data_IF_356525028416
#
_entry.id   IF_356525028416
#
_cell.length_a   1.000
_cell.length_b   1.000
_cell.length_c   1.000
_cell.angle_alpha   90.00
_cell.angle_beta   90.00
_cell.angle_gamma   90.00
#
_symmetry.space_group_name_H-M   'P 1'
#
loop_
_entity.id
_entity.type
_entity.pdbx_description
1 polymer ?
#
# COMPACT_ATOMS: atom_id res chain seq x y z
N UNK A 1 -18.60 -15.12 35.61
CA UNK A 1 -19.85 -15.68 34.69
C UNK A 1 -19.90 -15.26 32.91
N UNK A 2 -19.09 -16.37 32.66
CA UNK A 2 -18.99 -16.27 31.07
C UNK A 2 -20.03 -16.91 30.36
N UNK A 3 -20.99 -16.12 29.58
CA UNK A 3 -22.26 -16.11 28.48
C UNK A 3 -20.93 -16.37 27.13
N UNK A 4 -21.17 -17.99 26.40
CA UNK A 4 -20.91 -18.10 25.69
C UNK A 4 -21.91 -17.82 24.39
N UNK A 5 -21.40 -16.74 23.62
CA UNK A 5 -22.62 -16.67 22.07
C UNK A 5 -22.37 -17.49 21.03
N UNK A 6 -23.29 -18.42 21.15
CA UNK A 6 -23.35 -19.36 19.38
C UNK A 6 -23.47 -18.36 18.70
N UNK A 7 -22.81 -18.53 17.88
CA UNK A 7 -23.02 -17.84 15.90
C UNK A 7 -23.60 -18.74 15.16
N UNK A 8 -24.61 -18.93 14.68
CA UNK A 8 -25.64 -19.78 14.25
C UNK A 8 -25.15 -19.73 12.49
N UNK A 9 -24.32 -20.56 12.41
CA UNK A 9 -23.67 -20.47 10.50
C UNK A 9 -24.94 -21.02 9.78
N UNK A 10 -25.15 -20.16 8.98
CA UNK A 10 -26.33 -20.88 8.39
C UNK A 10 -25.59 -20.60 6.71
N UNK A 11 -25.43 -21.66 6.71
CA UNK A 11 -24.30 -22.07 5.39
C UNK A 11 -25.80 -22.13 3.72
N UNK A 12 -26.01 -21.43 3.56
CA UNK A 12 -27.09 -21.56 2.14
C UNK A 12 -26.28 -21.80 1.14
N UNK A 13 -25.96 -23.25 0.69
CA UNK A 13 -24.98 -23.01 0.04
C UNK A 13 -26.16 -23.65 -1.61
N UNK A 14 -26.06 -22.68 -2.16
CA UNK A 14 -26.60 -22.34 -3.04
C UNK A 14 -25.72 -23.01 -5.09
N UNK A 15 -26.38 -24.48 -5.26
CA UNK A 15 -25.68 -25.16 -6.01
C UNK A 15 -26.58 -24.78 -7.66
N UNK A 16 -25.74 -23.76 -8.13
CA UNK A 16 -26.05 -23.64 -9.45
C UNK A 16 -25.70 -25.29 -10.15
N UNK A 17 -26.16 -25.72 -11.03
CA UNK A 17 -25.49 -26.50 -12.11
C UNK A 17 -25.50 -25.76 -13.05
N UNK A 18 -24.69 -25.53 -13.04
CA UNK A 18 -23.76 -24.89 -14.69
C UNK A 18 -23.35 -25.80 -15.72
N UNK A 19 -24.42 -25.78 -16.63
CA UNK A 19 -24.04 -26.36 -17.95
C UNK A 19 -22.91 -26.15 -19.16
N UNK A 20 -22.53 -27.32 -19.07
CA UNK A 20 -21.14 -27.55 -19.69
C UNK A 20 -21.37 -27.12 -21.35
N UNK A 21 -21.69 -25.91 -21.99
CA UNK A 21 -21.94 -25.31 -23.06
C UNK A 21 -20.12 -25.79 -23.75
N UNK A 22 -19.96 -26.70 -24.87
CA UNK A 22 -19.11 -27.38 -25.43
C UNK A 22 -18.68 -25.72 -26.68
N UNK A 23 -18.58 -24.76 -26.29
CA UNK A 23 -18.28 -24.16 -27.62
C UNK A 23 -16.86 -24.59 -28.36
N UNK A 24 -17.03 -25.03 -29.60
CA UNK A 24 -16.32 -25.52 -30.76
C UNK A 24 -16.27 -24.31 -31.99
N UNK A 25 -14.60 -24.33 -32.01
CA UNK A 25 -14.10 -24.16 -33.48
C UNK A 25 -14.14 -22.57 -33.59
N UNK A 26 -13.00 -21.78 -34.01
CA UNK A 26 -12.36 -21.57 -35.10
C UNK A 26 -11.48 -20.78 -35.47
N UNK A 27 -9.65 -21.50 -35.62
CA UNK A 27 -8.80 -21.18 -35.90
C UNK A 27 -8.59 -20.57 -37.33
N UNK A 28 -7.88 -19.24 -36.97
CA UNK A 28 -7.60 -18.02 -38.13
C UNK A 28 -6.35 -18.02 -37.96
N UNK A 29 -5.07 -18.25 -38.42
CA UNK A 29 -4.02 -18.13 -38.52
C UNK A 29 -3.71 -16.77 -39.93
N UNK A 30 -2.97 -16.03 -39.09
CA UNK A 30 -2.01 -15.00 -40.31
C UNK A 30 -0.74 -14.72 -39.39
N UNK A 31 -0.10 -14.96 -40.66
CA UNK A 31 1.59 -15.28 -40.69
C UNK A 31 1.57 -13.64 -40.99
N UNK A 32 2.97 -13.26 -40.38
CA UNK A 32 4.02 -12.02 -40.51
C UNK A 32 3.69 -10.60 -41.49
N UNK A 33 4.78 -9.56 -41.21
CA UNK A 33 5.66 -9.22 -42.21
C UNK A 33 6.29 -8.18 -41.06
N UNK A 34 7.60 -8.25 -40.95
CA UNK A 34 8.80 -7.74 -40.24
C UNK A 34 9.15 -7.02 -41.40
N UNK A 35 9.45 -5.62 -41.72
CA UNK A 35 10.72 -4.87 -41.74
C UNK A 35 10.48 -3.28 -41.31
N UNK A 36 11.33 -2.93 -40.29
CA UNK A 36 12.31 -1.64 -40.38
C UNK A 36 11.73 -0.36 -40.32
N UNK A 37 11.17 -0.01 -39.50
CA UNK A 37 11.14 1.65 -39.10
C UNK A 37 12.68 2.09 -38.73
N UNK A 38 13.43 2.70 -39.60
CA UNK A 38 14.44 2.84 -39.70
C UNK A 38 14.15 4.90 -39.32
N UNK A 39 14.33 5.22 -38.03
CA UNK A 39 14.51 6.76 -38.24
C UNK A 39 15.28 6.81 -37.30
N UNK A 40 16.70 7.29 -37.08
CA UNK A 40 17.72 7.34 -35.64
C UNK A 40 17.43 8.77 -35.39
N UNK A 41 16.38 9.28 -34.36
CA UNK A 41 16.19 10.09 -33.37
C UNK A 41 17.46 9.89 -32.04
N UNK A 42 18.57 11.13 -32.03
CA UNK A 42 19.33 11.20 -31.34
C UNK A 42 19.13 11.27 -30.15
N UNK A 43 19.52 10.39 -29.60
CA UNK A 43 19.80 10.44 -27.81
C UNK A 43 20.39 11.84 -27.58
N UNK A 44 19.53 13.00 -27.42
CA UNK A 44 20.45 13.99 -26.42
C UNK A 44 20.87 13.41 -25.53
N UNK A 45 22.17 13.28 -25.25
CA UNK A 45 22.84 13.38 -23.65
C UNK A 45 22.28 14.30 -22.91
N UNK A 46 21.00 14.51 -22.08
CA UNK A 46 20.48 15.29 -20.78
C UNK A 46 21.40 14.56 -19.61
N UNK A 47 22.13 15.10 -19.13
CA UNK A 47 22.60 14.58 -17.50
C UNK A 47 21.14 14.66 -17.18
N UNK A 48 21.17 14.01 -16.31
CA UNK A 48 20.09 14.21 -14.82
C UNK A 48 20.36 14.99 -13.97
N UNK A 49 20.10 16.04 -14.60
CA UNK A 49 19.97 17.11 -13.59
C UNK A 49 19.16 16.77 -12.06
N UNK A 50 20.99 16.42 -11.74
CA UNK A 50 20.71 15.92 -10.17
C UNK A 50 20.37 17.21 -9.63
N UNK A 51 19.09 17.76 -9.41
CA UNK A 51 18.52 18.94 -8.55
C UNK A 51 18.61 18.32 -7.00
N UNK A 52 19.00 18.40 -5.75
CA UNK A 52 19.37 18.24 -4.89
C UNK A 52 18.29 17.94 -4.00
N UNK A 53 17.72 17.06 -3.31
CA UNK A 53 16.94 16.73 -2.28
C UNK A 53 15.14 17.42 -2.36
N UNK A 54 14.63 16.77 -3.02
CA UNK A 54 12.72 16.29 -3.47
C UNK A 54 12.24 16.04 -2.22
N UNK A 55 11.93 16.67 -1.52
CA UNK A 55 10.98 16.26 -0.94
C UNK A 55 9.81 14.83 -0.87
N UNK A 56 9.53 13.62 -0.30
CA UNK A 56 9.09 12.55 -0.64
C UNK A 56 7.64 12.74 -1.34
N UNK A 57 7.49 13.19 -2.48
CA UNK A 57 6.19 13.37 -3.20
C UNK A 57 4.82 12.29 -2.52
N UNK A 58 4.16 12.23 -1.43
CA UNK A 58 3.37 10.66 -1.24
C UNK A 58 2.43 10.62 -1.85
N UNK A 59 2.36 9.04 -1.57
CA UNK A 59 0.60 8.95 -2.68
C UNK A 59 -0.45 9.45 -1.40
N UNK A 60 -0.60 9.49 -0.28
CA UNK A 60 -1.90 10.10 0.38
C UNK A 60 -0.92 11.47 0.85
N UNK A 61 -2.36 12.21 1.22
CA UNK A 61 -1.71 13.40 2.05
C UNK A 61 -1.27 12.95 3.28
N UNK A 62 -0.36 14.10 3.70
CA UNK A 62 0.55 13.78 5.20
C UNK A 62 -0.67 14.05 6.02
N UNK A 63 -0.28 13.10 7.51
CA UNK A 63 -1.25 13.51 8.91
C UNK A 63 -0.37 14.24 9.88
N UNK A 64 -0.93 14.83 10.34
CA UNK A 64 -0.15 15.55 11.67
C UNK A 64 -0.66 14.84 12.78
N UNK A 65 -0.01 14.60 13.71
CA UNK A 65 0.61 13.68 15.00
C UNK A 65 0.44 14.85 16.25
N UNK A 66 -0.13 15.54 16.70
CA UNK A 66 0.02 16.51 17.87
C UNK A 66 1.09 15.85 19.23
N UNK A 67 1.47 15.74 19.89
CA UNK A 67 2.66 15.65 20.66
C UNK A 67 2.26 16.17 21.72
N UNK A 68 1.93 15.56 23.23
CA UNK A 68 2.37 15.95 24.78
C UNK A 68 3.25 16.77 25.12
N UNK A 69 4.46 17.04 24.16
CA UNK A 69 4.98 18.40 23.97
C UNK A 69 5.07 19.67 23.32
N UNK A 70 3.57 19.57 22.89
CA UNK A 70 2.92 20.79 22.20
C UNK A 70 3.82 20.91 20.68
N UNK A 71 4.73 20.10 20.32
CA UNK A 71 5.02 19.90 19.02
C UNK A 71 3.95 18.97 18.29
N UNK A 72 4.44 18.93 16.91
CA UNK A 72 3.71 18.39 15.95
C UNK A 72 4.64 17.48 14.66
N UNK A 73 4.35 16.69 14.67
CA UNK A 73 5.14 15.35 14.04
C UNK A 73 4.06 15.23 12.77
N UNK A 74 4.80 15.18 11.31
CA UNK A 74 4.36 14.87 10.23
C UNK A 74 3.87 13.81 9.80
N UNK A 75 3.43 12.87 9.32
CA UNK A 75 3.40 11.20 8.94
C UNK A 75 3.27 11.25 7.12
N UNK A 76 4.12 10.67 6.27
CA UNK A 76 3.52 10.66 4.86
C UNK A 76 4.00 9.13 4.41
N UNK A 77 2.93 8.26 3.47
CA UNK A 77 3.19 7.16 3.09
C UNK A 77 3.61 7.24 1.20
N UNK A 78 4.63 6.75 1.20
CA UNK A 78 4.28 6.64 -0.59
C UNK A 78 5.27 5.15 -0.94
N UNK A 79 4.33 4.65 -1.67
CA UNK A 79 5.21 2.74 -2.44
C UNK A 79 5.27 1.82 -1.09
N UNK A 80 4.31 2.05 -0.31
CA UNK A 80 4.03 1.26 1.07
C UNK A 80 5.51 1.12 2.26
N UNK A 81 6.24 2.25 1.81
CA UNK A 81 6.91 3.06 2.86
C UNK A 81 6.25 3.94 3.48
N UNK A 82 6.49 4.45 5.04
CA UNK A 82 6.25 5.10 6.26
C UNK A 82 7.35 5.80 6.32
N UNK A 83 6.90 7.57 6.70
CA UNK A 83 7.95 8.59 6.69
C UNK A 83 7.45 9.17 7.72
N UNK A 84 8.50 9.60 9.31
CA UNK A 84 8.34 10.99 9.77
C UNK A 84 8.97 11.76 9.59
N UNK A 85 8.50 12.97 9.46
CA UNK A 85 8.83 14.32 9.55
C UNK A 85 9.80 14.58 10.93
N UNK A 86 11.30 15.14 11.02
CA UNK A 86 11.41 15.86 12.04
C UNK A 86 10.50 17.12 12.16
N UNK A 87 10.52 17.32 14.00
CA UNK A 87 9.82 18.24 14.39
C UNK A 87 10.00 19.21 13.94
N UNK A 88 8.79 20.28 13.21
CA UNK A 88 8.65 20.82 13.05
C UNK A 88 9.20 22.56 13.36
N UNK A 89 10.40 22.62 13.51
CA UNK A 89 10.96 24.09 13.76
C UNK A 89 11.23 25.10 12.84
N UNK A 90 10.26 24.62 11.27
CA UNK A 90 10.24 25.95 10.43
C UNK A 90 11.86 26.02 9.04
N UNK A 91 12.42 24.86 9.63
CA UNK A 91 13.74 24.54 8.44
C UNK A 91 13.05 23.35 7.86
N UNK A 92 13.53 23.27 6.58
CA UNK A 92 13.15 22.04 5.75
C UNK A 92 12.62 20.89 5.63
N UNK A 93 11.49 20.40 6.21
CA UNK A 93 10.86 18.94 6.32
C UNK A 93 11.79 18.32 6.22
N UNK A 94 13.02 17.51 7.13
CA UNK A 94 13.49 16.36 7.09
C UNK A 94 13.23 14.92 7.28
N UNK A 95 12.76 14.35 6.56
CA UNK A 95 11.77 12.95 6.61
C UNK A 95 12.72 11.90 6.94
N UNK A 96 12.23 11.13 7.96
CA UNK A 96 13.17 9.77 8.23
C UNK A 96 12.15 8.78 7.97
N UNK A 97 12.53 7.49 7.21
CA UNK A 97 11.93 6.01 7.02
C UNK A 97 11.41 5.57 8.15
N UNK A 98 10.71 5.27 8.57
CA UNK A 98 10.28 4.34 10.10
C UNK A 98 9.75 3.29 9.49
N UNK A 99 9.58 2.76 8.27
CA UNK A 99 8.46 1.81 8.00
C UNK A 99 8.54 1.26 6.89
N UNK A 100 8.97 0.17 6.40
CA UNK A 100 9.08 -0.27 4.83
C UNK A 100 8.65 -1.85 4.79
N UNK A 101 7.96 -2.57 3.89
CA UNK A 101 7.58 -4.04 3.78
C UNK A 101 8.95 -4.59 4.10
N UNK A 102 8.71 -5.93 4.39
CA UNK A 102 9.98 -6.89 4.78
C UNK A 102 10.03 -7.39 3.21
N UNK A 103 11.62 -8.02 3.11
CA UNK A 103 12.17 -8.19 1.78
C UNK A 103 11.56 -9.14 0.91
N UNK A 104 11.49 -9.19 0.44
CA UNK A 104 10.85 -10.30 -0.47
C UNK A 104 11.33 -10.69 -2.23
N UNK A 105 11.84 -12.32 -1.94
CA UNK A 105 12.39 -12.75 -3.49
C UNK A 105 11.96 -12.26 -4.87
N UNK A 106 10.99 -12.10 -4.93
CA UNK A 106 10.48 -11.69 -6.11
C UNK A 106 9.35 -9.92 -6.20
N UNK A 107 9.80 -9.68 -6.92
CA UNK A 107 8.99 -8.39 -7.35
C UNK A 107 7.65 -8.30 -7.04
N UNK A 108 7.55 -7.19 -6.31
CA UNK A 108 5.88 -6.78 -5.68
C UNK A 108 5.71 -5.24 -6.07
N UNK A 109 4.81 -5.17 -5.86
CA UNK A 109 3.80 -3.55 -5.97
C UNK A 109 3.23 -3.44 -4.32
N UNK A 110 3.01 -2.02 -4.24
CA UNK A 110 2.24 -1.68 -2.54
C UNK A 110 0.42 -2.08 -3.61
N UNK A 111 0.21 -2.34 -2.85
CA UNK A 111 -1.39 -2.20 -3.03
C UNK A 111 -2.15 -1.88 -2.05
N UNK A 112 -1.58 -1.70 -0.77
CA UNK A 112 -2.66 -1.10 0.27
C UNK A 112 -1.19 -0.02 0.99
N UNK A 113 -1.80 1.30 1.03
CA UNK A 113 -1.05 2.26 1.72
C UNK A 113 -2.84 2.99 2.51
N UNK A 114 -2.57 3.22 3.93
CA UNK A 114 -3.28 3.93 4.72
C UNK A 114 -2.12 4.65 5.85
N UNK A 115 -2.98 5.80 6.08
CA UNK A 115 -2.48 6.41 7.37
C UNK A 115 -3.37 7.39 7.62
N UNK A 116 -3.34 7.28 8.99
CA UNK A 116 -5.03 8.04 9.61
C UNK A 116 -4.29 8.28 11.01
N UNK A 117 -5.18 9.69 11.52
CA UNK A 117 -4.93 9.93 13.20
C UNK A 117 -6.53 9.91 13.04
N UNK A 118 -7.05 9.31 14.18
CA UNK A 118 -8.24 9.32 14.87
C UNK A 118 -8.54 9.70 15.87
N UNK A 119 -8.01 10.57 16.21
CA UNK A 119 -8.20 11.88 17.54
C UNK A 119 -6.86 11.14 18.82
N UNK A 120 -7.00 9.98 18.85
CA UNK A 120 -5.89 9.39 20.18
C UNK A 120 -4.49 8.47 19.34
N UNK A 121 -4.79 8.07 18.65
CA UNK A 121 -3.56 6.94 17.50
C UNK A 121 -3.16 7.29 16.31
N UNK A 122 -2.37 8.14 15.36
CA UNK A 122 -1.78 7.65 14.43
C UNK A 122 -1.73 6.07 14.34
N UNK A 123 -2.29 5.55 12.99
CA UNK A 123 -2.67 4.23 12.40
C UNK A 123 -2.25 4.19 11.05
N UNK A 124 -1.22 2.98 10.66
CA UNK A 124 -0.77 2.90 10.04
C UNK A 124 -1.13 1.52 9.10
N UNK A 125 -1.38 1.38 7.95
CA UNK A 125 -1.77 -0.53 6.97
C UNK A 125 -0.60 0.30 6.16
N UNK A 126 -0.03 -0.96 5.79
CA UNK A 126 0.91 -1.31 4.41
C UNK A 126 0.50 -2.16 3.91
N UNK A 127 0.48 -2.45 2.76
CA UNK A 127 0.44 -3.92 2.10
C UNK A 127 1.22 -4.28 0.76
N UNK A 128 1.76 -5.09 0.23
CA UNK A 128 2.43 -5.48 -1.05
C UNK A 128 1.99 -6.73 -1.20
N UNK A 129 1.65 -7.01 -2.76
CA UNK A 129 1.45 -8.20 -3.48
C UNK A 129 2.30 -8.50 -3.97
N UNK A 130 2.95 -9.75 -4.18
CA UNK A 130 4.02 -10.15 -5.69
C UNK A 130 3.16 -10.20 -7.22
N UNK A 131 3.66 -9.53 -7.70
CA UNK A 131 3.29 -8.92 -9.30
C UNK A 131 2.69 -10.52 -10.15
N UNK A 132 1.75 -10.70 -10.55
CA UNK A 132 0.66 -11.56 -10.95
C UNK A 132 -0.15 -12.35 -10.16
N UNK A 133 0.03 -12.29 -8.96
CA UNK A 133 -0.60 -12.96 -7.62
C UNK A 133 -1.89 -12.41 -7.49
N UNK A 134 -2.99 -13.44 -6.98
CA UNK A 134 -3.72 -12.89 -7.28
C UNK A 134 -5.08 -12.62 -5.34
N UNK A 135 -5.89 -11.77 -5.56
CA UNK A 135 -5.96 -11.33 -3.51
C UNK A 135 -4.97 -10.37 -2.85
N UNK A 136 -5.48 -10.16 -1.63
CA UNK A 136 -4.09 -9.37 -1.27
C UNK A 136 -3.18 -10.67 -0.59
N UNK A 137 -2.52 -9.96 0.52
CA UNK A 137 -1.61 -9.22 0.29
C UNK A 137 -0.17 -10.28 0.63
N UNK A 138 0.88 -10.51 0.04
CA UNK A 138 1.89 -11.40 0.26
C UNK A 138 2.97 -10.87 1.38
N UNK A 139 2.74 -9.76 1.62
CA UNK A 139 3.32 -9.18 3.27
C UNK A 139 2.28 -7.51 3.13
N UNK A 140 2.30 -7.96 4.54
CA UNK A 140 1.40 -7.14 5.36
C UNK A 140 1.50 -5.97 7.34
N UNK A 141 1.41 -5.15 7.16
CA UNK A 141 1.99 -4.68 8.56
C UNK A 141 1.10 -3.38 8.71
N UNK A 142 0.38 -3.64 10.37
CA UNK A 142 -0.06 -2.22 10.41
C UNK A 142 0.16 -2.25 11.81
N UNK A 143 0.09 -1.10 12.18
CA UNK A 143 0.87 -0.79 13.72
C UNK A 143 -0.46 0.95 13.53
N UNK A 144 0.13 1.00 15.43
CA UNK A 144 -0.38 2.61 15.98
C UNK A 144 0.09 2.79 16.60
N UNK A 145 0.42 4.27 17.05
CA UNK A 145 0.56 4.95 17.97
C UNK A 145 0.34 5.95 19.00
N UNK A 146 0.44 6.53 19.63
CA UNK A 146 -0.03 7.93 20.49
C UNK A 146 0.99 9.11 20.39
N UNK A 147 2.44 8.60 20.48
CA UNK A 147 3.60 9.48 20.94
C UNK A 147 4.66 9.61 19.10
N UNK A 148 4.14 8.40 17.83
CA UNK A 148 5.04 8.59 17.04
C UNK A 148 6.47 7.74 17.24
N UNK A 149 6.57 7.01 18.35
CA UNK A 149 7.79 6.51 18.62
C UNK A 149 7.58 5.16 19.16
N UNK A 150 6.79 4.95 20.06
CA UNK A 150 6.24 3.44 20.72
C UNK A 150 4.91 2.89 19.85
N UNK A 151 5.53 2.00 19.14
CA UNK A 151 4.71 1.31 18.40
C UNK A 151 3.86 -0.22 18.79
N UNK A 152 2.40 -0.66 18.62
CA UNK A 152 1.71 -1.44 18.84
C UNK A 152 1.35 -1.78 17.43
N UNK A 153 1.93 -2.99 16.84
CA UNK A 153 1.36 -4.30 16.38
C UNK A 153 0.18 -4.46 16.11
N UNK A 154 -1.09 -4.53 14.81
CA UNK A 154 -2.32 -4.36 15.01
C UNK A 154 -2.52 -6.24 14.33
N UNK A 155 -3.54 -6.90 14.01
CA UNK A 155 -3.69 -7.56 13.18
C UNK A 155 -4.42 -6.65 12.13
N UNK A 156 -4.38 -7.29 10.90
CA UNK A 156 -5.01 -6.46 9.69
C UNK A 156 -6.65 -6.34 10.15
N UNK A 157 -6.78 -5.36 9.65
CA UNK A 157 -8.76 -4.62 9.07
C UNK A 157 -9.17 -5.33 8.32
N UNK A 158 -10.58 -5.08 7.94
CA UNK A 158 -11.17 -5.38 6.71
C UNK A 158 -9.91 -5.33 4.91
N UNK A 159 -10.04 -5.59 4.38
CA UNK A 159 -9.20 -5.54 3.06
C UNK A 159 -10.07 -4.14 2.10
N UNK A 160 -10.87 -4.40 2.60
CA UNK A 160 -12.12 -3.53 2.07
C UNK A 160 -12.55 -2.11 2.69
N UNK A 161 -12.88 -2.07 4.03
CA UNK A 161 -13.55 -1.14 4.68
C UNK A 161 -12.31 -0.79 6.01
N UNK A 162 -12.48 0.66 6.33
CA UNK A 162 -11.77 0.71 7.63
C UNK A 162 -12.67 0.39 8.94
N UNK A 163 -11.72 -0.34 9.76
CA UNK A 163 -12.60 -0.74 10.91
C UNK A 163 -12.06 0.34 12.12
N UNK A 164 -12.89 1.45 12.36
CA UNK A 164 -12.39 2.07 13.72
C UNK A 164 -12.15 1.42 15.00
N UNK A 165 -10.98 1.02 15.42
CA UNK A 165 -10.56 0.19 16.28
C UNK A 165 -11.36 1.06 18.09
N UNK A 166 -12.22 0.41 18.52
CA UNK A 166 -12.48 0.40 19.89
C UNK A 166 -11.63 0.46 21.27
#
# INVERSE_FOLDING_TARGET
>A
MYRYIQIASDSTFSTHPWKTTKVLITSIGMAAAVTACSEPASPTNQPPDSSPSAEPVFTTPTVELPLATGETVLFGIKSCKVYKSASSDGVSETWTLLFEPAPYPLPQQCIRERLEFDGEFIQIEIGTQALGAGGCCTTYAAYRSRDGENWEVRPATSITEWQVLE
#
